data_IF_123354026117
#
_entry.id   IF_123354026117
#
_cell.length_a   1.000
_cell.length_b   1.000
_cell.length_c   1.000
_cell.angle_alpha   90.00
_cell.angle_beta   90.00
_cell.angle_gamma   90.00
#
_symmetry.space_group_name_H-M   'P 1'
#
loop_
_entity.id
_entity.type
_entity.pdbx_description
1 polymer ?
#
# COMPACT_ATOMS: atom_id res chain seq x y z
N UNK A 1 -2.45 -8.91 -17.37
CA UNK A 1 -2.32 -8.13 -18.60
C UNK A 1 -1.07 -7.12 -19.16
N UNK A 2 -0.95 -6.41 -17.84
CA UNK A 2 0.30 -5.95 -18.13
C UNK A 2 1.72 -7.12 -18.69
N UNK A 3 1.84 -7.99 -17.53
CA UNK A 3 2.44 -9.35 -17.56
C UNK A 3 2.42 -10.09 -19.02
N UNK A 4 1.58 -10.06 -19.75
CA UNK A 4 0.70 -10.86 -20.95
C UNK A 4 1.05 -10.09 -21.83
N UNK A 5 1.33 -8.64 -22.07
CA UNK A 5 1.73 -7.83 -23.12
C UNK A 5 3.24 -7.47 -23.90
N UNK A 6 3.94 -7.93 -22.71
CA UNK A 6 5.29 -7.55 -22.58
C UNK A 6 6.15 -8.41 -22.64
N UNK A 7 5.80 -9.54 -21.95
CA UNK A 7 6.67 -10.75 -21.92
C UNK A 7 6.73 -11.84 -22.73
N UNK A 8 6.06 -12.04 -23.78
CA UNK A 8 5.79 -13.24 -25.05
C UNK A 8 5.84 -14.73 -24.60
N UNK A 9 5.76 -14.96 -23.19
CA UNK A 9 5.67 -15.89 -22.64
C UNK A 9 4.40 -16.75 -21.82
N UNK A 10 4.68 -17.92 -22.26
CA UNK A 10 4.16 -19.29 -21.50
C UNK A 10 3.08 -19.32 -20.47
N UNK A 11 1.72 -18.88 -20.30
CA UNK A 11 0.70 -19.28 -19.25
C UNK A 11 1.68 -19.19 -17.78
N UNK A 12 2.23 -20.70 -17.50
CA UNK A 12 3.07 -21.03 -17.19
C UNK A 12 4.38 -20.36 -16.32
N UNK A 13 5.07 -19.42 -16.92
CA UNK A 13 5.85 -18.61 -16.66
C UNK A 13 5.43 -17.49 -15.09
N UNK A 14 4.36 -16.80 -16.07
CA UNK A 14 3.42 -15.77 -15.17
C UNK A 14 2.59 -16.52 -13.85
N UNK A 15 2.49 -17.78 -13.61
CA UNK A 15 2.17 -18.41 -12.57
C UNK A 15 3.28 -18.38 -11.69
N UNK A 16 4.44 -18.44 -12.14
CA UNK A 16 5.64 -18.61 -11.29
C UNK A 16 5.67 -17.86 -10.48
N UNK A 17 6.16 -16.55 -11.37
CA UNK A 17 6.53 -15.21 -10.97
C UNK A 17 5.53 -14.36 -9.41
N UNK A 18 3.97 -15.02 -9.90
CA UNK A 18 3.35 -14.78 -9.04
C UNK A 18 3.23 -15.39 -7.72
N UNK A 19 3.42 -16.61 -8.11
CA UNK A 19 3.63 -17.46 -6.48
C UNK A 19 5.17 -16.78 -5.85
N UNK A 20 5.97 -16.56 -6.43
CA UNK A 20 7.27 -16.52 -6.31
C UNK A 20 6.73 -14.61 -5.34
N UNK A 21 5.80 -14.25 -5.57
CA UNK A 21 5.54 -12.84 -5.44
C UNK A 21 4.38 -13.31 -4.04
N UNK A 22 3.72 -14.26 -4.22
CA UNK A 22 2.93 -14.46 -2.98
C UNK A 22 4.33 -14.68 -1.64
N UNK A 23 5.06 -15.53 -2.04
CA UNK A 23 5.75 -16.52 -0.96
C UNK A 23 7.12 -14.98 -0.68
N UNK A 24 7.37 -14.41 -1.41
CA UNK A 24 7.90 -12.76 -0.67
C UNK A 24 7.16 -12.04 -0.08
N UNK A 25 5.81 -11.96 -0.22
CA UNK A 25 5.28 -10.87 0.49
C UNK A 25 4.67 -11.83 1.83
N UNK A 26 4.77 -12.94 2.21
CA UNK A 26 4.75 -13.78 3.16
C UNK A 26 5.52 -13.55 3.77
N UNK A 27 6.78 -13.87 3.61
CA UNK A 27 8.43 -13.42 4.32
C UNK A 27 8.50 -12.26 4.72
N UNK A 28 8.03 -11.22 4.19
CA UNK A 28 8.03 -9.64 3.93
C UNK A 28 7.09 -9.46 5.71
N UNK A 29 6.33 -10.32 5.76
CA UNK A 29 5.25 -9.18 6.73
C UNK A 29 5.77 -10.20 7.75
N UNK A 30 6.43 -11.32 7.83
CA UNK A 30 7.56 -11.56 9.08
C UNK A 30 8.57 -10.48 9.31
N UNK A 31 9.20 -10.06 8.21
CA UNK A 31 10.20 -9.48 8.40
C UNK A 31 10.02 -7.60 9.20
N UNK A 32 8.78 -7.52 8.71
CA UNK A 32 8.27 -6.16 8.93
C UNK A 32 7.57 -5.96 10.54
N UNK A 33 6.64 -7.18 10.94
CA UNK A 33 6.14 -7.47 12.19
C UNK A 33 7.02 -7.29 13.19
N UNK A 34 8.84 -7.86 12.89
CA UNK A 34 10.26 -7.71 13.54
C UNK A 34 10.08 -6.45 13.77
N UNK A 35 10.28 -5.73 12.71
CA UNK A 35 10.88 -4.50 12.37
C UNK A 35 9.98 -3.48 13.17
N UNK A 36 8.64 -3.44 13.28
CA UNK A 36 7.53 -3.05 13.64
C UNK A 36 7.57 -2.89 15.49
N UNK A 37 8.73 -3.91 15.90
CA UNK A 37 8.72 -4.09 16.99
C UNK A 37 9.78 -2.87 18.09
N UNK A 38 10.24 -2.49 16.85
CA UNK A 38 11.80 -1.37 16.98
C UNK A 38 11.36 -0.29 16.81
N UNK A 39 10.69 0.34 15.64
CA UNK A 39 10.28 1.63 15.14
C UNK A 39 8.64 2.35 15.68
N UNK A 40 8.44 3.19 15.58
CA UNK A 40 7.36 3.78 15.64
C UNK A 40 6.62 3.35 14.55
N UNK A 41 4.90 2.74 14.06
CA UNK A 41 4.55 2.42 13.64
C UNK A 41 3.91 3.31 12.02
N UNK A 42 3.89 4.84 12.72
CA UNK A 42 3.74 5.81 12.18
C UNK A 42 4.51 6.15 11.05
N UNK A 43 6.32 6.24 11.59
CA UNK A 43 6.79 6.62 10.66
C UNK A 43 7.59 5.81 9.67
N UNK A 44 7.53 3.91 10.55
CA UNK A 44 7.15 3.45 9.28
C UNK A 44 6.09 3.37 8.09
N UNK A 45 5.09 3.97 8.25
CA UNK A 45 3.97 3.77 7.32
C UNK A 45 4.31 5.06 6.41
N UNK A 46 4.96 6.02 7.11
CA UNK A 46 5.13 7.54 6.11
C UNK A 46 5.99 7.11 5.20
N UNK A 47 7.39 5.96 5.83
CA UNK A 47 8.42 6.04 4.84
C UNK A 47 8.06 4.80 3.80
N UNK A 48 6.91 3.72 4.19
CA UNK A 48 6.34 2.91 3.07
C UNK A 48 5.48 3.96 2.04
N UNK A 49 4.67 4.61 2.42
CA UNK A 49 3.80 5.57 1.38
C UNK A 49 4.66 6.43 0.62
N UNK A 50 5.78 7.29 1.34
CA UNK A 50 6.40 8.19 0.05
C UNK A 50 7.20 7.14 -0.62
N UNK A 51 7.72 5.76 -0.70
CA UNK A 51 8.39 4.79 -1.02
C UNK A 51 7.49 4.28 -2.60
N UNK A 52 5.74 3.99 -1.72
CA UNK A 52 5.07 3.89 -2.66
C UNK A 52 4.56 4.84 -4.00
N UNK A 53 4.77 6.10 -3.44
CA UNK A 53 4.40 7.20 -4.30
C UNK A 53 5.94 7.29 -5.41
N UNK A 54 6.56 7.23 -4.96
CA UNK A 54 8.12 7.15 -6.18
C UNK A 54 7.73 6.05 -7.09
N UNK A 55 7.54 4.91 -6.61
CA UNK A 55 7.20 3.62 -7.12
C UNK A 55 6.28 3.94 -8.24
N UNK A 56 5.34 4.23 -7.86
CA UNK A 56 3.77 4.57 -8.84
C UNK A 56 4.44 5.78 -9.90
N UNK A 57 5.31 6.60 -9.57
CA UNK A 57 5.74 8.01 -10.38
C UNK A 57 6.94 6.55 -11.61
N UNK A 58 7.36 5.96 -11.02
CA UNK A 58 8.37 5.16 -11.79
C UNK A 58 7.37 4.03 -12.84
N UNK A 59 6.29 4.11 -12.33
CA UNK A 59 5.82 2.98 -13.12
C UNK A 59 4.85 4.00 -14.05
N UNK A 60 4.23 4.98 -14.10
CA UNK A 60 4.13 6.22 -14.72
C UNK A 60 4.86 6.94 -16.38
N UNK A 61 6.30 7.19 -15.43
CA UNK A 61 7.63 7.05 -16.50
C UNK A 61 7.98 5.96 -17.14
N UNK A 62 8.44 5.34 -16.74
CA UNK A 62 8.50 3.76 -17.56
C UNK A 62 7.21 3.09 -18.27
N UNK A 63 6.18 3.41 -18.42
CA UNK A 63 5.51 2.84 -19.14
C UNK A 63 5.98 2.83 -20.79
N UNK A 64 6.44 1.56 -20.54
CA UNK A 64 6.79 0.97 -22.23
C UNK A 64 8.09 0.02 -21.68
N UNK A 65 8.67 -0.09 -20.73
CA UNK A 65 9.92 -1.15 -20.27
C UNK A 65 9.12 -2.23 -19.14
N UNK A 66 8.40 -3.18 -19.77
CA UNK A 66 7.66 -4.06 -18.93
C UNK A 66 8.68 -4.98 -17.81
N UNK A 67 9.64 -4.99 -17.83
CA UNK A 67 10.49 -5.25 -16.33
C UNK A 67 10.45 -4.35 -15.44
N UNK A 68 10.47 -3.49 -15.67
CA UNK A 68 10.81 -2.56 -14.25
C UNK A 68 9.27 -2.59 -13.74
N UNK A 69 8.24 -1.99 -14.54
CA UNK A 69 7.15 -1.79 -14.03
C UNK A 69 6.61 -3.17 -13.20
N UNK A 70 6.77 -4.25 -13.65
CA UNK A 70 6.71 -5.29 -13.22
C UNK A 70 7.56 -5.61 -11.34
N UNK A 71 8.98 -5.11 -11.15
CA UNK A 71 9.30 -5.24 -10.25
C UNK A 71 8.90 -4.01 -8.94
N UNK A 72 8.58 -2.83 -9.70
CA UNK A 72 7.97 -1.96 -8.89
C UNK A 72 6.32 -2.39 -8.39
N UNK A 73 5.93 -3.34 -9.44
CA UNK A 73 4.19 -3.24 -8.42
C UNK A 73 4.57 -4.47 -7.51
N UNK A 74 5.19 -5.37 -7.58
CA UNK A 74 5.55 -6.33 -6.28
C UNK A 74 6.30 -5.68 -5.42
N UNK A 75 7.09 -4.47 -5.35
CA UNK A 75 7.60 -4.04 -4.27
C UNK A 75 6.39 -3.01 -3.39
N UNK A 76 5.55 -1.69 -4.58
CA UNK A 76 4.47 -1.40 -3.92
C UNK A 76 3.71 -2.38 -3.33
N UNK A 77 2.93 -3.66 -3.58
CA UNK A 77 2.03 -4.92 -3.21
C UNK A 77 2.79 -5.14 -1.69
N UNK A 78 3.99 -5.18 -1.95
CA UNK A 78 5.23 -5.32 -0.74
C UNK A 78 4.82 -4.50 0.49
N UNK A 79 5.04 -3.31 0.10
CA UNK A 79 4.77 -1.90 1.48
C UNK A 79 3.27 -1.83 1.34
N UNK A 80 1.92 -1.90 0.53
CA UNK A 80 1.00 -2.15 0.95
C UNK A 80 0.37 -3.19 1.72
N UNK A 81 0.45 -4.26 2.30
CA UNK A 81 0.57 -5.26 2.89
C UNK A 81 0.63 -4.86 4.83
N UNK A 82 1.60 -4.08 4.88
CA UNK A 82 1.98 -3.72 5.96
C UNK A 82 1.10 -2.48 6.48
N UNK A 83 0.96 -1.27 5.37
CA UNK A 83 -0.05 -0.07 5.51
C UNK A 83 -1.60 -0.30 6.37
N UNK A 84 -2.33 -1.65 6.18
CA UNK A 84 -3.53 -1.59 6.19
C UNK A 84 -3.31 -2.35 7.76
N UNK A 85 -2.86 -3.06 8.27
CA UNK A 85 -2.45 -3.55 9.87
C UNK A 85 -1.76 -2.29 11.05
N UNK A 86 -1.16 -1.94 10.12
CA UNK A 86 -0.14 -0.47 10.38
C UNK A 86 -1.72 0.57 10.72
N UNK A 87 -2.12 1.33 10.03
CA UNK A 87 -3.32 2.06 9.91
C UNK A 87 -3.87 1.54 11.07
N UNK A 88 -4.88 0.50 11.12
CA UNK A 88 -5.68 -0.23 11.93
C UNK A 88 -4.88 -0.18 13.21
N UNK A 89 -3.80 -0.52 13.14
CA UNK A 89 -3.11 -0.34 15.03
C UNK A 89 -3.36 1.42 15.70
N UNK A 90 -2.76 1.99 15.22
CA UNK A 90 -2.51 3.55 15.02
C UNK A 90 -4.31 3.93 15.41
N UNK A 91 -5.04 4.10 14.14
CA UNK A 91 -6.12 4.37 14.51
C UNK A 91 -7.17 3.76 15.75
N UNK A 92 -7.11 2.32 15.94
CA UNK A 92 -7.76 2.28 17.56
C UNK A 92 -6.43 2.43 18.39
N UNK A 93 -5.43 2.60 18.61
CA UNK A 93 -4.53 3.25 19.79
C UNK A 93 -4.82 3.77 20.84
N UNK A 94 -4.99 4.00 21.48
CA UNK A 94 -5.82 4.69 23.14
C UNK A 94 -7.14 5.38 22.82
N UNK A 95 -8.03 4.32 22.05
CA UNK A 95 -9.26 4.03 21.91
C UNK A 95 -9.86 3.79 23.06
N UNK A 96 -9.78 2.92 23.56
CA UNK A 96 -10.50 2.37 24.82
C UNK A 96 -11.76 1.48 24.69
N UNK A 97 -12.63 1.54 25.04
CA UNK A 97 -13.42 0.63 25.20
C UNK A 97 -14.82 1.59 23.31
N UNK A 98 -14.32 2.70 22.94
CA UNK A 98 -14.87 3.29 21.53
C UNK A 98 -13.66 2.28 20.68
N UNK A 99 -12.66 1.08 20.20
CA UNK A 99 -12.51 0.83 20.00
C UNK A 99 -13.20 -0.36 18.78
N UNK A 100 -14.30 -0.80 19.57
CA UNK A 100 -15.24 -0.90 18.68
C UNK A 100 -16.21 -0.70 17.40
N UNK A 101 -16.34 1.03 17.99
CA UNK A 101 -16.67 1.75 17.15
C UNK A 101 -15.91 2.12 16.14
N UNK A 102 -14.59 2.40 16.26
CA UNK A 102 -13.64 2.67 15.49
C UNK A 102 -13.11 1.67 14.78
N UNK A 103 -13.33 0.24 14.81
CA UNK A 103 -13.26 -0.59 14.30
C UNK A 103 -13.92 -0.82 13.27
N UNK A 104 -15.31 -0.52 13.25
CA UNK A 104 -16.55 -0.84 12.72
C UNK A 104 -16.35 0.81 11.26
N UNK A 105 -15.61 1.71 11.66
CA UNK A 105 -15.68 2.61 11.14
C UNK A 105 -14.57 2.71 10.07
N UNK A 106 -13.29 1.95 10.05
CA UNK A 106 -12.29 1.84 9.69
C UNK A 106 -12.62 0.54 8.40
N UNK A 107 -13.96 -0.66 8.69
CA UNK A 107 -14.40 -1.57 7.45
C UNK A 107 -14.98 -0.98 6.68
N UNK A 108 -15.79 0.21 7.58
CA UNK A 108 -17.10 1.15 6.58
C UNK A 108 -16.19 2.05 5.24
N UNK A 109 -15.01 2.49 5.70
CA UNK A 109 -14.15 3.18 4.90
C UNK A 109 -13.36 2.34 3.46
N UNK A 110 -13.26 0.71 3.71
CA UNK A 110 -13.18 0.22 2.84
C UNK A 110 -13.58 -0.17 2.11
N UNK A 111 -15.19 -0.15 2.46
CA UNK A 111 -15.86 -0.10 1.49
C UNK A 111 -16.00 0.99 0.18
N UNK A 112 -15.84 1.93 0.77
CA UNK A 112 -15.54 3.40 0.02
C UNK A 112 -14.36 3.25 -0.73
N UNK A 113 -13.17 2.67 -0.78
CA UNK A 113 -11.80 2.13 -1.07
C UNK A 113 -12.35 1.05 -2.56
N UNK A 114 -13.24 0.25 -1.85
CA UNK A 114 -13.62 -0.65 -3.04
C UNK A 114 -14.24 0.05 -4.30
N UNK A 115 -14.65 0.97 -4.17
CA UNK A 115 -15.46 2.24 -5.40
C UNK A 115 -14.35 2.92 -6.26
N UNK A 116 -13.46 2.97 -5.74
CA UNK A 116 -11.79 3.36 -6.32
C UNK A 116 -11.32 2.33 -7.35
N UNK A 117 -11.28 1.17 -7.11
CA UNK A 117 -10.98 0.48 -7.81
C UNK A 117 -11.34 0.24 -9.10
N UNK A 118 -12.83 -0.19 -9.83
CA UNK A 118 -13.83 0.01 -10.90
C UNK A 118 -13.40 1.28 -11.08
N UNK A 119 -13.29 2.39 -10.61
CA UNK A 119 -12.92 3.58 -11.37
C UNK A 119 -11.49 3.57 -11.72
N UNK A 120 -10.43 2.64 -11.05
CA UNK A 120 -8.81 2.76 -11.45
C UNK A 120 -9.55 1.78 -13.04
N UNK A 121 -10.05 0.90 -12.78
CA UNK A 121 -10.33 -0.16 -14.09
C UNK A 121 -10.73 0.58 -15.19
N UNK A 122 -11.73 1.55 -15.18
CA UNK A 122 -12.51 2.16 -16.13
C UNK A 122 -11.55 3.70 -16.53
N UNK A 123 -10.36 4.06 -15.80
CA UNK A 123 -9.94 5.05 -16.46
C UNK A 123 -8.64 4.20 -17.02
N UNK A 124 -8.32 2.87 -16.65
CA UNK A 124 -7.27 1.91 -17.48
C UNK A 124 -7.87 1.24 -19.09
N UNK A 125 -9.12 0.95 -19.35
CA UNK A 125 -9.55 1.01 -20.42
C UNK A 125 -9.79 2.42 -21.38
N UNK A 126 -10.21 3.76 -21.07
CA UNK A 126 -10.30 4.76 -21.49
C UNK A 126 -9.01 5.76 -21.67
N UNK A 127 -8.26 5.65 -21.14
CA UNK A 127 -7.14 6.96 -20.86
C UNK A 127 -5.69 6.20 -21.36
N UNK A 128 -5.55 4.86 -21.37
CA UNK A 128 -4.60 3.68 -21.60
C UNK A 128 -3.78 3.82 -19.75
N UNK A 129 -2.72 2.83 -19.52
CA UNK A 129 -2.69 2.26 -18.47
C UNK A 129 -1.74 3.25 -17.76
N UNK A 130 -1.10 4.51 -18.03
CA UNK A 130 0.34 5.69 -17.65
C UNK A 130 -1.13 6.25 -16.76
N UNK A 131 -2.09 6.29 -17.29
CA UNK A 131 -3.41 7.23 -16.77
C UNK A 131 -3.94 6.61 -15.30
N UNK A 132 -3.77 5.32 -15.15
CA UNK A 132 -4.76 4.49 -14.28
C UNK A 132 -3.77 4.68 -12.90
N UNK A 133 -2.37 5.15 -13.03
CA UNK A 133 -1.71 5.22 -12.12
C UNK A 133 -1.75 6.49 -11.15
N UNK A 134 -2.42 7.08 -12.00
CA UNK A 134 -2.88 8.16 -10.95
C UNK A 134 -3.43 8.37 -9.79
N UNK A 135 -4.77 7.28 -9.75
CA UNK A 135 -6.06 6.94 -8.92
C UNK A 135 -5.04 6.45 -7.79
N UNK A 136 -4.00 5.57 -7.93
CA UNK A 136 -3.33 4.98 -6.65
C UNK A 136 -2.39 6.25 -6.86
N UNK A 137 -1.96 7.02 -7.00
CA UNK A 137 -0.84 7.89 -6.72
C UNK A 137 -1.48 8.80 -5.66
N UNK A 138 -2.74 9.24 -6.30
CA UNK A 138 -3.80 9.99 -5.23
C UNK A 138 -4.03 9.62 -3.78
N UNK A 139 -4.50 8.56 -3.64
CA UNK A 139 -4.47 7.63 -2.80
C UNK A 139 -3.37 7.38 -1.96
N UNK A 140 -2.01 7.02 -2.58
CA UNK A 140 -0.53 6.98 -1.54
C UNK A 140 -0.56 8.40 -0.67
N UNK A 141 -0.74 9.67 -1.59
CA UNK A 141 -0.51 11.12 -1.06
C UNK A 141 -1.60 11.20 0.30
N UNK A 142 -2.33 10.71 -0.35
CA UNK A 142 -3.73 11.00 1.06
C UNK A 142 -3.48 10.25 2.06
N UNK A 143 -3.02 9.08 2.30
CA UNK A 143 -1.97 8.15 3.20
C UNK A 143 -0.74 8.91 3.62
N UNK A 144 0.23 9.46 2.68
CA UNK A 144 1.31 9.81 3.28
C UNK A 144 0.94 11.07 4.12
N UNK A 145 -0.44 11.82 3.90
CA UNK A 145 -0.43 13.31 4.76
C UNK A 145 -1.11 12.61 6.11
N UNK A 146 -2.18 11.26 6.12
CA UNK A 146 -2.64 10.63 7.23
C UNK A 146 -1.09 10.81 7.96
N UNK A 147 -0.23 9.47 7.39
CA UNK A 147 1.16 9.52 8.27
C UNK A 147 1.61 10.76 9.26
N UNK A 148 2.22 11.60 8.06
CA UNK A 148 2.92 13.15 8.91
C UNK A 148 1.95 13.50 9.88
N UNK A 149 0.37 13.70 9.76
CA UNK A 149 -0.71 14.23 10.55
C UNK A 149 -0.58 13.21 12.10
N UNK A 150 -0.57 12.17 12.01
CA UNK A 150 -0.19 11.23 12.80
C UNK A 150 1.28 11.64 13.61
N UNK A 151 1.86 11.35 13.08
CA UNK A 151 3.61 11.48 13.43
C UNK A 151 3.32 12.91 14.25
N UNK A 152 3.08 13.97 13.38
CA UNK A 152 2.90 15.60 14.41
C UNK A 152 1.78 15.54 14.98
N UNK A 153 0.94 14.59 15.40
CA UNK A 153 0.02 14.56 16.73
C UNK A 153 1.18 13.73 17.76
N UNK A 154 1.50 12.65 17.67
CA UNK A 154 2.34 11.98 18.44
C UNK A 154 3.52 12.53 18.79
N UNK A 155 3.66 14.04 19.44
CA UNK A 155 4.40 14.44 20.39
C UNK A 155 3.57 14.20 22.08
N UNK A 156 2.75 13.57 21.88
CA UNK A 156 2.16 13.15 23.32
C UNK A 156 1.74 11.76 23.40
N UNK A 157 2.35 10.69 22.51
CA UNK A 157 2.28 9.58 22.45
C UNK A 157 3.61 8.62 23.15
N UNK A 158 3.91 9.29 24.37
CA UNK A 158 5.29 8.58 24.63
C UNK A 158 5.09 9.24 26.27
N UNK A 159 3.79 9.89 26.94
CA UNK A 159 3.80 10.19 28.16
C UNK A 159 1.96 9.54 28.86
N UNK A 160 1.62 8.54 28.83
CA UNK A 160 1.26 7.58 30.38
C UNK A 160 1.72 6.26 30.27
N UNK A 161 2.74 6.57 31.59
CA UNK A 161 2.59 5.48 32.91
C UNK A 161 2.12 4.72 32.91
N UNK A 162 2.56 3.80 33.65
CA UNK A 162 3.26 3.65 34.63
C UNK A 162 2.21 3.65 36.14
#
# INVERSE_FOLDING_TARGET
RLVMQELNLVEADAATYYLASIICFCCARFIFTWLMKYFLPARLMAWAAAADIVLCLIVILMSGSGMIAVVALVLISFFMSLQFPTIYGIALDGVGDDAKIGASGLIMAILGGALLTPLQGFVSDKCGISMSYAVPLICFVVVLGYSIQTLSNSPSMGRTNG
#
